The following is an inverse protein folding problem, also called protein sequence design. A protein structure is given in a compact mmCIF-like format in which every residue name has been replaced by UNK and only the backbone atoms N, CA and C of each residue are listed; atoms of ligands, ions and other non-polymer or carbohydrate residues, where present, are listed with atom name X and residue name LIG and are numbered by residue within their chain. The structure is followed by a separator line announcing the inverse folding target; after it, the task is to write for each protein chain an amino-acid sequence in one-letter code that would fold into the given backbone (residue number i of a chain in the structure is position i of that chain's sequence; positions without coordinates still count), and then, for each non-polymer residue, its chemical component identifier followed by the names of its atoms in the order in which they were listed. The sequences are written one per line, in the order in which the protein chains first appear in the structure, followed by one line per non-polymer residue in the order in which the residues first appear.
data_IF_376163328857
#
_entry.id   IF_376163328857
#
_cell.length_a   1.000
_cell.length_b   1.000
_cell.length_c   1.000
_cell.angle_alpha   90.00
_cell.angle_beta   90.00
_cell.angle_gamma   90.00
#
_symmetry.space_group_name_H-M   'P 1'
#
loop_
_entity.id
_entity.type
_entity.pdbx_description
1 polymer ?
#
# COMPACT_ATOMS: atom_id res chain seq x y z
N UNK A 1 -5.95 -10.84 -2.14
CA UNK A 1 -6.25 -9.31 -1.99
C UNK A 1 -6.19 -8.52 -0.74
N UNK A 2 -5.66 -8.22 -0.17
CA UNK A 2 -5.75 -7.10 1.22
C UNK A 2 -6.09 -5.89 1.02
N UNK A 3 -6.83 -5.71 1.67
CA UNK A 3 -7.27 -4.03 1.71
C UNK A 3 -6.58 -3.52 3.07
N UNK A 4 -7.33 -2.21 3.36
CA UNK A 4 -7.54 -1.76 4.39
C UNK A 4 -8.51 -1.85 5.51
N UNK A 5 -8.73 -1.86 6.97
CA UNK A 5 -9.49 -2.04 7.67
C UNK A 5 -10.85 -0.72 7.46
N UNK A 6 -10.89 -0.47 6.56
CA UNK A 6 -11.97 0.56 6.49
C UNK A 6 -13.51 -0.17 6.40
N UNK A 7 -14.50 0.55 6.76
CA UNK A 7 -15.71 -0.39 7.33
C UNK A 7 -16.32 -0.92 5.93
N UNK A 8 -16.61 0.13 4.82
CA UNK A 8 -16.98 -0.26 3.32
C UNK A 8 -16.22 -1.83 3.14
N UNK A 9 -14.72 -2.03 3.32
CA UNK A 9 -14.79 -3.36 3.01
C UNK A 9 -14.97 -4.46 4.13
N UNK A 10 -15.03 -4.04 5.13
CA UNK A 10 -15.98 -4.93 6.45
C UNK A 10 -17.20 -5.67 6.16
N UNK A 11 -18.25 -4.54 5.28
CA UNK A 11 -19.33 -5.04 4.57
C UNK A 11 -19.42 -6.59 4.12
N UNK A 12 -20.44 -7.09 4.89
CA UNK A 12 -21.08 -8.46 4.36
C UNK A 12 -20.60 -8.51 2.62
N UNK A 13 -21.62 -8.23 2.39
CA UNK A 13 -21.92 -8.02 0.87
C UNK A 13 -20.12 -7.83 0.05
N UNK A 14 -19.27 -6.85 0.63
CA UNK A 14 -18.56 -6.42 0.20
C UNK A 14 -17.32 -7.59 0.27
N UNK A 15 -17.50 -8.54 0.94
CA UNK A 15 -16.83 -10.00 1.39
C UNK A 15 -17.27 -11.23 0.92
N UNK A 16 -18.55 -11.17 0.69
CA UNK A 16 -19.15 -12.22 -0.11
C UNK A 16 -18.66 -11.84 -1.53
N UNK A 17 -18.90 -10.41 -2.28
CA UNK A 17 -18.22 -10.24 -3.62
C UNK A 17 -16.79 -10.96 -3.95
N UNK A 18 -15.89 -10.20 -2.76
CA UNK A 18 -14.89 -10.70 -3.14
C UNK A 18 -14.42 -12.37 -3.24
N UNK A 19 -14.53 -12.83 -2.30
CA UNK A 19 -14.54 -14.04 -2.23
C UNK A 19 -14.71 -14.87 -3.16
N UNK A 20 -15.78 -14.72 -4.08
CA UNK A 20 -16.24 -15.30 -5.41
C UNK A 20 -15.55 -14.55 -6.67
N UNK A 21 -15.19 -13.43 -6.00
CA UNK A 21 -14.21 -12.53 -7.56
C UNK A 21 -12.62 -12.86 -7.33
N UNK A 22 -12.28 -12.72 -5.92
CA UNK A 22 -10.81 -12.43 -6.16
C UNK A 22 -9.77 -13.86 -5.87
N UNK A 23 -9.02 -13.59 -7.34
CA UNK A 23 -7.80 -15.09 -7.18
C UNK A 23 -7.60 -15.18 -5.77
N UNK A 24 -7.32 -14.49 -4.73
CA UNK A 24 -6.71 -14.99 -3.43
C UNK A 24 -7.47 -14.33 -2.63
N UNK A 25 -8.20 -14.28 -2.19
CA UNK A 25 -9.38 -13.82 -1.34
C UNK A 25 -8.63 -13.94 0.36
N UNK A 26 -7.78 -13.17 0.78
CA UNK A 26 -8.05 -13.25 2.75
C UNK A 26 -9.45 -12.63 3.25
N UNK A 27 -9.86 -13.56 3.95
CA UNK A 27 -11.05 -12.53 4.87
C UNK A 27 -10.55 -11.87 5.72
N UNK A 28 -11.27 -10.27 6.06
CA UNK A 28 -10.55 -9.12 6.89
C UNK A 28 -10.72 -9.74 8.35
N UNK A 29 -11.37 -10.90 9.08
CA UNK A 29 -11.03 -11.44 10.07
C UNK A 29 -9.29 -11.57 10.43
N UNK A 30 -8.68 -12.41 9.34
CA UNK A 30 -7.19 -12.90 9.42
C UNK A 30 -6.62 -11.67 9.14
N UNK A 31 -7.14 -10.31 9.09
CA UNK A 31 -5.94 -9.11 8.96
C UNK A 31 -5.64 -8.62 9.89
N UNK A 32 -4.30 -8.31 10.25
CA UNK A 32 -3.57 -7.32 11.64
C UNK A 32 -4.63 -6.05 11.19
N UNK A 33 -5.28 -5.90 12.40
CA UNK A 33 -5.61 -4.27 12.58
C UNK A 33 -4.72 -3.22 12.46
N UNK A 34 -5.30 -2.10 11.74
CA UNK A 34 -4.33 -0.71 11.27
C UNK A 34 -3.16 -1.03 10.99
N UNK A 35 -2.83 -1.72 10.19
CA UNK A 35 -1.20 -2.09 9.60
C UNK A 35 -0.73 -1.65 8.32
N UNK A 36 -1.09 -0.08 8.50
CA UNK A 36 -0.24 0.18 6.98
C UNK A 36 1.45 0.08 6.73
N UNK A 37 1.49 -0.20 7.61
CA UNK A 37 3.23 -1.34 7.28
C UNK A 37 2.97 -1.91 6.90
N UNK A 38 2.03 -3.37 7.03
CA UNK A 38 1.56 -4.78 6.08
C UNK A 38 1.49 -4.66 4.72
N UNK A 39 0.86 -3.03 4.15
CA UNK A 39 0.02 -2.84 3.32
C UNK A 39 0.97 -2.31 1.85
N UNK A 40 1.47 -3.17 0.82
CA UNK A 40 2.09 -2.67 0.07
C UNK A 40 1.92 -1.45 -0.79
N UNK A 41 0.73 -1.68 -0.95
CA UNK A 41 -0.22 0.08 -1.24
C UNK A 41 0.14 1.02 -0.74
N UNK A 42 0.39 0.96 0.81
CA UNK A 42 0.77 2.32 1.61
C UNK A 42 2.27 2.11 1.86
N UNK A 43 2.95 1.82 2.04
CA UNK A 43 4.17 1.31 2.44
C UNK A 43 5.39 1.86 0.89
N UNK A 44 4.41 1.51 -0.04
CA UNK A 44 5.54 1.66 -1.02
C UNK A 44 4.87 2.84 -2.27
N UNK A 45 3.75 1.84 -2.52
CA UNK A 45 3.38 3.03 -3.87
C UNK A 45 2.30 3.97 -3.65
N UNK A 46 1.70 4.24 -3.28
CA UNK A 46 1.05 5.66 -2.57
C UNK A 46 2.57 6.65 -1.85
N UNK A 47 3.36 6.06 -0.69
CA UNK A 47 4.82 6.70 -0.40
C UNK A 47 5.48 7.68 -1.61
N UNK A 48 5.53 6.54 -2.87
CA UNK A 48 6.13 6.61 -3.99
C UNK A 48 5.34 7.62 -5.13
N UNK A 49 4.09 7.58 -5.13
CA UNK A 49 3.87 8.57 -5.93
C UNK A 49 3.54 9.81 -5.41
N UNK A 50 3.00 9.23 -4.13
CA UNK A 50 3.37 11.00 -3.37
C UNK A 50 4.34 11.90 -3.23
N UNK A 51 5.58 11.20 -3.62
CA UNK A 51 6.81 11.90 -3.28
C UNK A 51 7.36 12.48 -4.69
N UNK A 52 7.10 11.69 -5.59
CA UNK A 52 7.03 11.97 -7.36
C UNK A 52 6.35 13.58 -7.70
N UNK A 53 4.97 13.21 -7.25
CA UNK A 53 3.87 14.17 -7.60
C UNK A 53 4.43 15.60 -7.16
N UNK A 54 4.86 15.48 -5.58
CA UNK A 54 4.83 16.49 -4.57
C UNK A 54 6.03 17.48 -5.27
N UNK A 55 7.08 16.64 -5.98
CA UNK A 55 8.04 17.32 -6.76
C UNK A 55 7.77 18.50 -7.60
N UNK A 56 6.84 18.39 -7.99
CA UNK A 56 6.20 20.11 -8.87
C UNK A 56 4.64 20.14 -8.13
N UNK A 57 4.76 21.84 -8.57
CA UNK A 57 3.21 22.23 -7.59
C UNK A 57 2.28 21.79 -9.51
N UNK A 58 0.98 21.82 -8.57
CA UNK A 58 -0.13 21.38 -9.49
C UNK A 58 -1.55 22.54 -9.01
N UNK A 59 -1.80 23.52 -9.89
CA UNK A 59 -2.60 24.28 -9.66
C UNK A 59 -4.13 24.31 -10.19
N UNK A 60 -4.29 22.73 -10.54
CA UNK A 60 -5.21 21.92 -11.04
C UNK A 60 -5.64 20.98 -10.83
N UNK A 61 -6.77 20.77 -10.39
CA UNK A 61 -7.78 19.17 -10.11
C UNK A 61 -6.84 18.19 -11.54
N UNK A 62 -6.82 18.91 -12.49
CA UNK A 62 -6.35 17.96 -13.44
C UNK A 62 -5.31 17.70 -13.56
N UNK A 63 -4.43 18.61 -13.44
CA UNK A 63 -2.92 18.77 -13.35
C UNK A 63 -2.49 17.69 -12.65
N UNK A 64 -3.02 17.72 -11.64
CA UNK A 64 -2.57 16.54 -10.42
C UNK A 64 -2.90 15.11 -10.94
N UNK A 65 -4.32 14.71 -11.30
CA UNK A 65 -4.40 13.66 -11.80
C UNK A 65 -3.72 12.96 -12.69
N UNK A 66 -3.32 13.87 -13.64
CA UNK A 66 -2.73 13.96 -15.09
C UNK A 66 -0.91 13.61 -14.57
N UNK A 67 -0.72 14.04 -13.32
CA UNK A 67 0.86 13.67 -13.06
C UNK A 67 0.83 12.69 -12.10
N UNK A 68 -0.48 12.51 -11.08
CA UNK A 68 -0.94 11.01 -10.05
C UNK A 68 -0.31 9.45 -11.65
N UNK A 69 -1.18 9.85 -12.65
CA UNK A 69 -1.47 9.19 -13.83
C UNK A 69 0.21 8.57 -14.47
N UNK A 70 0.68 9.72 -14.38
CA UNK A 70 2.10 9.66 -14.97
C UNK A 70 3.09 8.80 -14.44
N UNK A 71 3.11 9.38 -12.87
CA UNK A 71 3.81 8.82 -12.06
C UNK A 71 3.81 7.40 -11.89
N UNK A 72 2.34 7.01 -11.57
CA UNK A 72 1.86 5.67 -11.59
C UNK A 72 2.15 4.31 -12.54
N UNK A 73 2.05 4.77 -13.78
CA UNK A 73 2.86 4.03 -14.73
C UNK A 73 4.15 4.14 -15.16
N UNK A 74 5.20 5.27 -14.66
CA UNK A 74 6.58 4.94 -13.90
C UNK A 74 7.35 3.65 -12.75
N UNK A 75 5.87 2.86 -12.07
CA UNK A 75 6.54 2.27 -11.64
C UNK A 75 6.87 1.13 -11.95
N UNK A 76 8.26 0.66 -12.01
CA UNK A 76 8.93 -0.56 -12.45
C UNK A 76 8.44 -1.65 -11.94
N UNK A 77 8.33 -3.15 -12.33
CA UNK A 77 8.57 -3.97 -11.82
C UNK A 77 9.42 -4.74 -10.98
N UNK A 78 10.65 -4.14 -11.02
CA UNK A 78 11.66 -4.22 -10.30
C UNK A 78 11.67 -3.37 -8.76
N UNK A 79 10.72 -2.48 -8.89
CA UNK A 79 11.08 -1.43 -7.76
C UNK A 79 9.31 -2.41 -6.80
N UNK A 80 8.52 -2.82 -7.24
CA UNK A 80 7.30 -3.88 -7.16
C UNK A 80 8.03 -5.28 -6.10
N UNK A 81 9.00 -5.78 -7.49
CA UNK A 81 9.79 -6.82 -6.31
C UNK A 81 10.11 -7.06 -5.47
N UNK A 82 11.19 -5.19 -5.49
CA UNK A 82 12.10 -5.31 -4.29
C UNK A 82 11.01 -4.50 -3.00
N UNK A 83 9.92 -4.07 -3.25
CA UNK A 83 9.03 -3.86 -2.03
C UNK A 83 8.23 -5.37 -1.43
N UNK A 84 7.95 -6.00 -2.64
CA UNK A 84 7.25 -7.38 -1.67
C UNK A 84 8.61 -8.10 -1.01
N UNK A 85 10.01 -8.21 -1.55
CA UNK A 85 11.05 -8.71 -0.68
C UNK A 85 11.13 -8.18 0.87
N UNK A 86 10.72 -7.01 1.23
CA UNK A 86 10.77 -6.71 2.42
C UNK A 86 9.30 -6.95 3.36
N UNK A 87 8.52 -7.12 2.75
CA UNK A 87 6.84 -7.90 3.26
C UNK A 87 7.48 -8.66 4.10
N UNK A 88 7.87 -9.81 4.47
CA UNK A 88 9.20 -10.60 5.33
C UNK A 88 9.54 -10.02 6.57
N UNK A 89 10.44 -9.20 6.25
CA UNK A 89 10.78 -8.51 7.25
C UNK A 89 10.15 -7.26 8.28
N UNK A 90 9.10 -7.19 7.28
CA UNK A 90 8.10 -5.89 8.09
C UNK A 90 7.38 -6.97 9.11
N UNK A 91 6.55 -7.97 8.67
CA UNK A 91 6.10 -8.75 9.29
C UNK A 91 6.73 -9.41 10.64
N UNK A 92 8.42 -9.81 10.39
CA UNK A 92 8.82 -9.67 11.60
C UNK A 92 8.82 -8.86 12.35
N UNK A 93 9.47 -7.64 12.12
CA UNK A 93 8.99 -6.95 12.92
C UNK A 93 7.97 -5.87 13.75
N UNK A 94 6.97 -6.09 13.34
CA UNK A 94 5.32 -6.35 14.01
C UNK A 94 5.45 -7.04 14.91
N UNK A 95 5.71 -8.58 14.34
CA UNK A 95 5.72 -9.57 15.52
C UNK A 95 6.82 -9.44 16.77
N UNK A 96 8.06 -8.86 16.39
CA UNK A 96 9.30 -8.22 17.66
C UNK A 96 8.61 -7.07 18.38
N UNK A 97 7.34 -6.55 17.63
CA UNK A 97 6.95 -5.14 18.42
C UNK A 97 5.44 -5.93 19.00
N UNK A 98 5.24 -6.91 19.11
CA UNK A 98 3.82 -7.76 19.94
C UNK A 98 2.88 -6.99 19.13
N UNK A 99 3.05 -6.80 17.88
CA UNK A 99 2.13 -6.13 16.90
C UNK A 99 1.83 -4.87 17.02
N UNK A 100 3.07 -3.68 17.57
CA UNK A 100 2.53 -2.29 17.73
C UNK A 100 3.36 -1.90 16.58
N UNK A 101 3.32 -0.45 16.16
CA UNK A 101 4.12 0.05 15.00
C UNK A 101 5.95 -0.22 14.90
N UNK A 102 6.32 -0.53 13.76
CA UNK A 102 7.99 -0.49 13.21
C UNK A 102 8.54 1.08 13.21
N UNK A 103 9.25 0.84 13.03
CA UNK A 103 10.16 1.97 13.02
C UNK A 103 10.60 2.52 11.72
N UNK A 104 10.66 3.58 10.96
CA UNK A 104 10.74 4.10 9.93
C UNK A 104 12.16 2.65 8.87
N UNK A 105 11.39 2.57 7.98
CA UNK A 105 12.37 1.55 7.27
C UNK A 105 12.52 2.24 5.77
N UNK A 106 14.01 2.86 5.58
CA UNK A 106 14.46 3.18 4.01
C UNK A 106 13.11 3.20 3.45
N UNK A 107 12.73 4.49 2.40
CA UNK A 107 11.60 4.50 1.17
C UNK A 107 12.69 3.29 0.10
N UNK A 108 11.70 2.65 -0.51
CA UNK A 108 12.47 2.13 -1.65
C UNK A 108 12.31 3.26 -3.19
N UNK A 109 12.20 4.34 -2.63
CA UNK A 109 12.40 4.98 -3.87
C UNK A 109 13.36 6.57 -3.77
N UNK A 110 13.93 6.96 -4.53
CA UNK A 110 15.08 8.24 -4.31
C UNK A 110 14.24 9.12 -3.26
N UNK A 111 14.99 9.85 -2.49
CA UNK A 111 14.67 10.86 -1.48
C UNK A 111 15.22 11.98 -2.86
N UNK A 112 14.31 13.60 -2.81
CA UNK A 112 14.56 14.81 -3.17
C UNK A 112 16.06 14.98 -3.11
#
# INVERSE_FOLDING_TARGET
MWQDSAPAYKAKRMQEWLKSNAFAFVPFSSWPPLSPDLSLLDYFVWSYVENMTNRSSHNTKQSLITCIKEKFSKIEAAQIQNAFSRFRSRIERVLAADGGYIKYIAPLYPNK
#
